data_IF_027447488737
#
_entry.id   IF_027447488737
#
_cell.length_a   1.000
_cell.length_b   1.000
_cell.length_c   1.000
_cell.angle_alpha   90.00
_cell.angle_beta   90.00
_cell.angle_gamma   90.00
#
_symmetry.space_group_name_H-M   'P 1'
#
loop_
_entity.id
_entity.type
_entity.pdbx_description
1 polymer ?
#
# COMPACT_ATOMS: atom_id res chain seq x y z
N UNK A 1 13.79 11.37 -1.02
CA UNK A 1 12.34 10.36 -1.39
C UNK A 1 12.42 9.77 -0.33
N UNK A 2 11.28 10.03 0.41
CA UNK A 2 10.24 9.63 1.82
C UNK A 2 10.74 7.62 1.63
N UNK A 3 11.21 7.34 1.83
CA UNK A 3 11.25 5.84 1.93
C UNK A 3 9.88 5.20 2.52
N UNK A 4 9.13 4.92 1.86
CA UNK A 4 7.38 4.29 1.91
C UNK A 4 8.14 2.92 2.83
N UNK A 5 7.08 2.67 4.12
CA UNK A 5 6.91 1.51 4.77
C UNK A 5 6.43 0.40 3.91
N UNK A 6 7.05 -0.75 3.86
CA UNK A 6 6.65 -2.11 3.62
C UNK A 6 5.52 -2.55 4.82
N UNK A 7 4.25 -2.93 4.28
CA UNK A 7 3.35 -2.92 5.31
C UNK A 7 2.70 -4.37 5.04
N UNK A 8 3.26 -5.12 4.11
CA UNK A 8 3.30 -6.65 3.50
C UNK A 8 3.82 -7.63 4.10
N UNK A 9 5.47 -6.96 4.90
CA UNK A 9 6.06 -8.52 5.20
C UNK A 9 5.83 -9.45 6.59
N UNK A 10 5.95 -10.23 5.89
CA UNK A 10 5.13 -11.59 6.82
C UNK A 10 4.03 -11.67 7.12
N UNK A 11 2.78 -10.91 6.20
CA UNK A 11 1.47 -10.36 6.29
C UNK A 11 0.70 -11.68 5.42
N UNK A 12 -0.36 -12.19 5.83
CA UNK A 12 -0.77 -13.33 5.13
C UNK A 12 -1.07 -13.00 3.86
N UNK A 13 -0.77 -13.87 2.80
CA UNK A 13 -1.18 -14.02 1.33
C UNK A 13 -1.88 -15.01 0.47
N UNK A 14 -2.67 -14.43 0.21
CA UNK A 14 -3.78 -15.76 -0.87
C UNK A 14 -3.49 -15.54 -2.29
N UNK A 15 -3.97 -16.70 -3.04
CA UNK A 15 -3.39 -16.64 -4.38
C UNK A 15 -4.66 -17.39 -5.01
N UNK A 16 -4.96 -17.32 -6.44
CA UNK A 16 -5.70 -18.04 -6.86
C UNK A 16 -5.46 -19.43 -7.86
N UNK A 17 -4.15 -19.57 -7.81
CA UNK A 17 -3.34 -20.25 -8.11
C UNK A 17 -2.03 -20.61 -7.47
N UNK A 18 -0.94 -21.76 -7.16
CA UNK A 18 0.26 -22.14 -6.69
C UNK A 18 0.55 -23.06 -7.13
N UNK A 19 1.66 -23.29 -8.48
CA UNK A 19 2.54 -24.19 -9.22
C UNK A 19 4.13 -24.32 -8.41
N UNK A 20 4.49 -23.57 -7.95
CA UNK A 20 5.69 -23.41 -7.21
C UNK A 20 5.69 -22.01 -5.97
N UNK A 21 6.40 -22.67 -4.74
CA UNK A 21 6.49 -22.34 -3.49
C UNK A 21 5.01 -21.61 -2.65
N UNK A 22 5.02 -21.04 -2.06
CA UNK A 22 3.70 -20.78 -1.58
C UNK A 22 3.51 -19.48 -1.88
N UNK A 23 2.11 -18.26 -1.72
CA UNK A 23 2.00 -17.05 -1.63
C UNK A 23 2.68 -16.15 -0.66
N UNK A 24 2.58 -16.65 0.49
CA UNK A 24 3.31 -16.16 1.20
C UNK A 24 4.82 -15.56 1.21
N UNK A 25 5.68 -16.34 0.30
CA UNK A 25 7.05 -16.21 -0.10
C UNK A 25 7.56 -15.13 -1.16
N UNK A 26 6.62 -14.19 -1.69
CA UNK A 26 6.29 -12.56 -1.75
C UNK A 26 6.36 -12.01 -0.80
N UNK A 27 6.40 -12.53 0.10
CA UNK A 27 5.74 -11.37 1.33
C UNK A 27 7.06 -11.50 2.57
N UNK A 28 7.71 -12.77 2.45
CA UNK A 28 8.46 -13.42 3.37
C UNK A 28 9.68 -12.71 3.54
N UNK A 29 10.13 -11.75 2.61
CA UNK A 29 11.29 -10.73 2.52
C UNK A 29 12.96 -11.20 2.06
N UNK A 30 12.57 -12.28 1.36
CA UNK A 30 13.78 -13.29 1.07
C UNK A 30 13.86 -13.03 -0.56
N UNK A 31 15.10 -13.00 -0.76
CA UNK A 31 15.05 -12.95 -2.95
C UNK A 31 15.64 -14.26 -3.21
N UNK A 32 15.24 -15.55 -2.33
CA UNK A 32 15.85 -16.59 -3.24
C UNK A 32 14.70 -17.93 -2.70
N UNK A 33 13.57 -16.75 -2.34
CA UNK A 33 11.68 -17.89 -2.52
C UNK A 33 11.09 -16.87 -3.44
N UNK A 34 9.91 -17.34 -3.73
CA UNK A 34 9.00 -17.29 -4.58
C UNK A 34 7.43 -17.60 -4.58
N UNK A 35 6.70 -16.67 -5.50
CA UNK A 35 4.86 -17.79 -5.53
C UNK A 35 5.19 -17.44 -7.57
N UNK A 36 4.82 -18.71 -7.70
CA UNK A 36 4.11 -18.48 -8.84
C UNK A 36 2.73 -19.23 -9.27
N UNK A 37 1.99 -18.96 -10.23
CA UNK A 37 0.79 -18.91 -10.47
C UNK A 37 0.85 -20.02 -11.39
N UNK A 38 -0.48 -21.13 -11.74
CA UNK A 38 -0.68 -21.70 -12.93
C UNK A 38 -0.35 -20.73 -14.65
N UNK A 39 -0.72 -21.32 -15.34
CA UNK A 39 -0.05 -21.03 -16.88
C UNK A 39 -1.37 -20.59 -17.21
N UNK A 40 -2.19 -19.38 -16.52
CA UNK A 40 -3.59 -18.78 -17.32
C UNK A 40 -3.43 -17.46 -17.30
N UNK A 41 -4.37 -16.68 -17.74
CA UNK A 41 -4.56 -15.34 -17.62
C UNK A 41 -5.65 -15.04 -16.26
N UNK A 42 -6.33 -14.01 -15.63
CA UNK A 42 -6.93 -14.11 -14.45
C UNK A 42 -6.58 -14.16 -13.28
N UNK A 43 -5.13 -14.67 -13.05
CA UNK A 43 -4.67 -15.07 -11.84
C UNK A 43 -4.10 -14.25 -11.01
N UNK A 44 -4.12 -14.18 -9.87
CA UNK A 44 -4.29 -13.09 -8.78
C UNK A 44 -3.51 -13.51 -7.65
N UNK A 45 -2.76 -12.34 -6.66
CA UNK A 45 -2.48 -12.93 -5.51
C UNK A 45 -2.45 -11.64 -4.59
N UNK A 46 -3.02 -11.97 -3.26
CA UNK A 46 -3.49 -10.56 -2.31
C UNK A 46 -2.92 -10.78 -1.27
N UNK A 47 -3.26 -9.76 -0.77
CA UNK A 47 -2.11 -9.23 0.41
C UNK A 47 -3.17 -9.31 1.97
N UNK A 48 -3.31 -9.69 3.08
CA UNK A 48 -4.28 -9.01 3.92
C UNK A 48 -3.40 -8.51 5.27
N UNK A 49 -3.27 -7.16 5.13
CA UNK A 49 -2.49 -6.46 5.46
C UNK A 49 -3.03 -5.90 7.38
N UNK A 50 -4.23 -6.80 7.73
CA UNK A 50 -4.85 -7.39 8.70
C UNK A 50 -5.47 -5.73 10.03
N UNK A 51 -5.58 -4.94 9.22
CA UNK A 51 -6.32 -4.43 9.44
C UNK A 51 -6.60 -2.85 8.17
N UNK A 52 -7.33 -2.02 7.86
CA UNK A 52 -7.52 -0.75 6.90
C UNK A 52 -6.14 0.17 7.45
N UNK A 53 -5.52 0.51 6.15
CA UNK A 53 -3.60 1.02 5.97
C UNK A 53 -3.98 1.78 5.01
N UNK A 54 -3.35 3.08 5.47
CA UNK A 54 -2.78 4.08 4.60
C UNK A 54 -1.77 3.35 3.26
N UNK A 55 -2.36 2.82 1.85
CA UNK A 55 -1.66 2.72 0.74
C UNK A 55 -1.32 3.30 0.06
N UNK A 56 -0.35 3.74 -0.73
CA UNK A 56 0.25 4.73 -1.54
C UNK A 56 0.83 3.60 -2.51
N UNK A 57 1.16 2.75 -2.69
CA UNK A 57 1.92 2.12 -3.44
C UNK A 57 2.04 0.72 -3.69
N UNK A 58 2.99 0.07 -4.87
CA UNK A 58 3.29 -0.88 -4.30
C UNK A 58 4.57 -1.30 -5.15
N UNK A 59 5.30 -2.35 -4.49
CA UNK A 59 6.98 -2.67 -5.75
C UNK A 59 6.49 -4.06 -5.63
N UNK A 60 6.94 -4.50 -6.92
CA UNK A 60 6.43 -5.87 -7.94
C UNK A 60 7.73 -6.31 -8.14
N UNK A 61 8.45 -7.29 -7.26
CA UNK A 61 9.58 -8.20 -8.06
C UNK A 61 9.36 -9.35 -8.51
N UNK A 62 9.25 -9.41 -10.27
CA UNK A 62 8.76 -10.08 -11.04
C UNK A 62 9.96 -11.14 -11.55
N UNK A 63 9.82 -12.89 -11.22
CA UNK A 63 10.81 -13.30 -11.36
C UNK A 63 10.65 -13.44 -12.92
N UNK A 64 11.70 -14.08 -13.88
CA UNK A 64 11.40 -14.43 -15.42
C UNK A 64 10.00 -14.58 -16.23
N UNK A 65 8.79 -14.72 -14.86
CA UNK A 65 7.62 -14.89 -15.82
C UNK A 65 6.35 -13.72 -15.18
N UNK A 66 6.11 -12.50 -15.94
CA UNK A 66 5.72 -11.58 -15.04
C UNK A 66 4.71 -10.88 -15.95
N UNK A 67 3.67 -10.43 -15.60
CA UNK A 67 2.15 -9.77 -15.88
C UNK A 67 2.87 -8.61 -17.36
N UNK A 68 2.33 -8.54 -18.70
CA UNK A 68 2.67 -7.45 -19.40
C UNK A 68 1.09 -7.09 -19.21
N UNK A 69 -0.15 -7.04 -19.10
CA UNK A 69 -1.26 -6.52 -18.47
C UNK A 69 -1.17 -7.25 -16.99
N UNK A 70 -1.70 -5.83 -16.14
CA UNK A 70 -1.94 -6.27 -14.71
C UNK A 70 -3.21 -5.11 -13.91
N UNK A 71 -3.41 -5.41 -13.08
CA UNK A 71 -4.29 -4.23 -12.32
C UNK A 71 -3.49 -4.60 -10.81
N UNK A 72 -3.29 -3.38 -10.16
CA UNK A 72 -3.34 -3.54 -8.65
C UNK A 72 -4.50 -2.72 -8.27
N UNK A 73 -5.34 -4.10 -7.54
CA UNK A 73 -6.69 -3.55 -6.94
C UNK A 73 -6.10 -3.76 -5.11
N UNK A 74 -7.32 -2.45 -4.22
CA UNK A 74 -7.58 -2.88 -3.23
C UNK A 74 -9.04 -3.12 -2.65
N UNK A 75 -9.02 -3.75 -1.46
CA UNK A 75 -10.60 -4.17 -0.47
C UNK A 75 -10.61 -3.55 0.71
N UNK A 76 -11.68 -3.69 1.21
CA UNK A 76 -11.89 -3.95 2.68
C UNK A 76 -12.62 -5.34 3.41
N UNK A 77 -13.23 -5.90 2.20
CA UNK A 77 -14.06 -7.06 2.52
C UNK A 77 -12.82 -8.25 1.84
N UNK A 78 -12.67 -8.33 1.07
CA UNK A 78 -11.67 -9.39 -0.45
C UNK A 78 -12.69 -9.80 -0.92
N UNK A 79 -14.05 -9.00 -1.15
CA UNK A 79 -14.44 -9.54 -2.25
C UNK A 79 -14.81 -8.46 -3.42
N UNK A 80 -15.41 -7.27 -2.64
CA UNK A 80 -15.32 -5.97 -3.66
C UNK A 80 -13.97 -5.22 -4.06
N UNK A 81 -13.70 -5.46 -5.07
CA UNK A 81 -11.99 -5.16 -5.64
C UNK A 81 -12.34 -3.28 -6.30
N UNK A 82 -11.63 -2.41 -5.95
CA UNK A 82 -11.55 -1.11 -5.99
C UNK A 82 -9.81 -1.04 -7.65
N UNK A 83 -10.25 -0.57 -8.62
CA UNK A 83 -8.79 -0.49 -9.27
C UNK A 83 -8.34 0.41 -8.62
N UNK A 84 -6.96 0.59 -8.27
CA UNK A 84 -6.26 2.08 -8.33
C UNK A 84 -5.21 1.86 -9.16
N UNK A 85 -4.82 1.19 -9.99
CA UNK A 85 -3.96 1.28 -11.25
C UNK A 85 -3.69 0.00 -11.94
N UNK A 86 -3.75 0.42 -13.04
CA UNK A 86 -3.43 -0.27 -14.29
C UNK A 86 -2.48 -0.74 -15.17
N UNK A 87 -1.99 -1.47 -15.99
CA UNK A 87 -0.90 -1.58 -17.09
C UNK A 87 -1.25 -2.88 -17.79
N UNK A 88 -1.06 -2.07 -19.65
CA UNK A 88 -0.57 -3.43 -20.51
C UNK A 88 0.78 -3.11 -21.16
N UNK A 89 1.57 -2.91 -20.17
CA UNK A 89 3.04 -2.44 -20.61
C UNK A 89 4.18 -3.00 -19.62
N UNK A 90 3.71 -3.75 -19.17
CA UNK A 90 4.33 -4.44 -17.99
C UNK A 90 6.07 -5.40 -18.84
N UNK A 91 7.08 -4.89 -18.22
CA UNK A 91 8.63 -5.44 -18.87
C UNK A 91 9.00 -6.78 -18.12
N UNK A 92 8.78 -6.64 -17.06
CA UNK A 92 8.97 -7.86 -15.69
C UNK A 92 10.10 -6.89 -15.15
N UNK A 93 11.13 -7.69 -14.68
CA UNK A 93 12.01 -7.27 -13.32
C UNK A 93 11.47 -6.52 -12.00
N UNK A 94 11.73 -5.39 -11.74
CA UNK A 94 10.67 -4.32 -10.86
C UNK A 94 10.49 -3.53 -11.37
N UNK A 95 8.71 -3.47 -10.62
CA UNK A 95 7.60 -2.17 -10.78
C UNK A 95 7.51 -1.99 -9.66
N UNK A 96 8.08 -0.58 -9.62
CA UNK A 96 7.40 -0.03 -8.49
C UNK A 96 6.44 1.29 -8.76
N UNK A 97 5.21 0.70 -8.58
CA UNK A 97 4.35 1.95 -9.17
C UNK A 97 3.37 2.30 -7.46
N UNK A 98 3.24 3.34 -8.01
CA UNK A 98 2.79 4.65 -6.79
C UNK A 98 1.17 5.15 -7.40
N UNK A 99 0.32 5.09 -6.40
CA UNK A 99 -1.02 5.86 -6.80
C UNK A 99 -1.54 6.85 -5.28
N UNK A 100 -2.47 7.99 -5.80
CA UNK A 100 -3.19 8.43 -4.98
C UNK A 100 -3.24 7.57 -3.41
N UNK A 101 -3.04 8.02 -2.20
CA UNK A 101 -3.46 6.92 -1.13
C UNK A 101 -4.58 6.87 -0.82
N UNK A 102 -4.83 5.57 -0.21
CA UNK A 102 -6.30 5.11 -0.33
C UNK A 102 -6.25 4.24 0.98
N UNK A 103 -7.39 4.18 1.63
CA UNK A 103 -7.61 3.67 2.74
C UNK A 103 -7.62 2.26 2.44
N UNK A 104 -7.00 0.57 3.25
CA UNK A 104 -7.36 -0.42 2.42
C UNK A 104 -6.82 -1.72 3.44
N UNK A 105 -7.10 -2.76 3.20
CA UNK A 105 -6.93 -3.71 4.30
C UNK A 105 -6.56 -5.19 3.03
N UNK A 106 -6.93 -5.07 1.85
CA UNK A 106 -6.47 -6.04 1.27
C UNK A 106 -6.03 -5.55 -0.06
N UNK A 107 -5.15 -5.63 -0.63
CA UNK A 107 -4.40 -5.19 -1.86
C UNK A 107 -3.74 -6.26 -2.48
N UNK A 108 -4.22 -5.96 -3.81
CA UNK A 108 -4.05 -7.54 -5.01
C UNK A 108 -3.48 -7.04 -6.03
N UNK A 109 -2.91 -7.94 -6.49
CA UNK A 109 -2.39 -7.90 -8.32
C UNK A 109 -3.29 -9.26 -8.57
N UNK A 110 -3.76 -8.43 -10.10
CA UNK A 110 -4.64 -8.87 -10.39
C UNK A 110 -4.19 -9.18 -12.12
N UNK A 111 -4.08 -10.37 -12.53
CA UNK A 111 -3.40 -10.49 -14.11
C UNK A 111 -4.18 -10.60 -15.49
N UNK A 112 -3.84 -9.98 -16.25
CA UNK A 112 -4.94 -9.80 -17.08
C UNK A 112 -4.07 -10.25 -18.52
N UNK A 113 -3.04 -10.32 -18.77
CA UNK A 113 -2.00 -10.48 -19.68
C UNK A 113 -0.89 -11.14 -19.50
N UNK A 114 -0.14 -12.22 -19.81
CA UNK A 114 0.82 -12.91 -19.92
C UNK A 114 2.11 -12.28 -20.44
N UNK A 115 3.37 -11.65 -20.07
CA UNK A 115 4.14 -11.33 -20.69
C UNK A 115 5.19 -12.60 -20.63
N UNK A 116 5.03 -13.82 -20.39
CA UNK A 116 5.61 -15.05 -20.67
C UNK A 116 4.95 -15.89 -20.60
N UNK A 117 4.92 -17.05 -21.14
CA UNK A 117 4.38 -18.22 -21.29
C UNK A 117 3.79 -19.11 -20.36
N UNK A 118 4.99 -18.99 -19.29
CA UNK A 118 4.98 -19.92 -17.93
C UNK A 118 3.96 -19.41 -16.51
N UNK A 119 3.26 -18.08 -16.92
CA UNK A 119 2.21 -17.56 -15.90
C UNK A 119 2.53 -16.30 -14.98
N UNK A 120 2.43 -16.20 -14.08
CA UNK A 120 2.94 -15.01 -13.40
C UNK A 120 3.78 -15.82 -12.16
N UNK A 121 4.62 -15.00 -11.77
CA UNK A 121 5.84 -15.25 -10.85
C UNK A 121 6.34 -14.14 -9.95
N UNK A 122 6.60 -13.82 -8.95
CA UNK A 122 6.73 -12.55 -7.97
C UNK A 122 7.88 -13.22 -6.64
N UNK A 123 9.15 -12.81 -6.88
CA UNK A 123 10.16 -13.20 -5.92
C UNK A 123 9.43 -11.92 -4.44
N UNK A 124 8.74 -10.78 -5.05
CA UNK A 124 8.14 -10.22 -3.36
C UNK A 124 7.04 -9.60 -4.54
N UNK A 125 6.42 -8.84 -3.71
CA UNK A 125 4.63 -8.13 -3.55
C UNK A 125 5.12 -7.46 -1.87
N UNK A 126 5.47 -5.78 -2.15
CA UNK A 126 5.59 -5.26 -1.21
C UNK A 126 4.23 -4.48 -1.39
N UNK A 127 3.75 -4.17 -0.42
CA UNK A 127 2.60 -2.85 -0.23
C UNK A 127 3.22 -2.21 0.17
N UNK A 128 3.24 -0.43 -0.17
CA UNK A 128 3.78 0.21 0.34
C UNK A 128 2.72 1.62 1.28
N UNK A 129 3.63 1.30 2.62
CA UNK A 129 2.33 2.66 3.27
C UNK A 129 2.42 4.32 2.38
N UNK A 130 1.03 4.77 2.86
CA UNK A 130 1.19 5.97 2.32
C UNK A 130 2.66 6.87 2.92
N UNK A 131 2.24 8.45 2.22
CA UNK A 131 3.55 8.99 2.99
C UNK A 131 3.54 9.41 4.21
N UNK A 132 4.32 8.69 4.74
CA UNK A 132 4.39 9.14 6.25
C UNK A 132 4.96 10.45 6.52
N UNK A 133 3.93 11.18 7.82
CA UNK A 133 4.38 12.81 7.92
C UNK A 133 5.37 12.95 8.20
N UNK A 134 6.16 13.93 7.96
CA UNK A 134 7.94 14.52 7.90
C UNK A 134 8.38 13.88 9.07
N UNK A 135 9.85 13.34 9.32
CA UNK A 135 10.80 13.22 10.23
C UNK A 135 10.38 15.05 11.42
N UNK A 136 9.89 14.42 12.61
CA UNK A 136 10.20 16.18 13.43
C UNK A 136 8.37 16.40 13.76
N UNK A 137 7.75 15.75 13.09
CA UNK A 137 6.27 15.70 14.12
C UNK A 137 6.35 14.94 15.12
N UNK A 138 5.48 15.24 16.21
CA UNK A 138 5.38 14.27 17.27
C UNK A 138 4.22 13.15 16.92
N UNK A 139 4.08 12.63 17.83
CA UNK A 139 3.33 10.80 18.22
C UNK A 139 1.80 11.53 17.90
N UNK A 140 1.21 12.94 18.13
CA UNK A 140 0.49 13.22 17.76
C UNK A 140 0.19 14.74 17.77
N UNK A 141 -0.05 15.63 16.62
CA UNK A 141 -0.06 16.91 16.25
C UNK A 141 -1.15 17.46 16.30
N UNK A 142 -0.95 18.84 15.56
CA UNK A 142 -2.01 19.44 15.47
C UNK A 142 -2.32 20.00 13.89
N UNK A 143 -3.10 19.96 12.93
CA UNK A 143 -2.87 20.69 11.62
C UNK A 143 -3.75 21.73 11.66
N UNK A 144 -3.21 23.13 11.90
CA UNK A 144 -3.76 24.47 11.37
C UNK A 144 -3.74 24.91 9.83
N UNK A 145 -4.87 24.97 9.37
CA UNK A 145 -5.38 25.37 8.33
C UNK A 145 -5.94 27.10 8.42
N UNK A 146 -5.41 27.77 7.57
CA UNK A 146 -5.84 29.50 7.37
C UNK A 146 -5.66 29.80 6.31
N UNK A 147 -6.65 29.64 5.91
CA UNK A 147 -7.32 30.57 4.22
C UNK A 147 -7.07 32.17 4.71
N UNK A 148 -6.26 33.02 4.03
CA UNK A 148 -6.05 34.38 4.15
C UNK A 148 -6.22 34.92 2.41
N UNK A 149 -7.31 36.05 2.51
CA UNK A 149 -7.08 37.05 1.20
C UNK A 149 -6.32 37.56 0.72
N UNK A 150 -6.35 38.23 -0.35
CA UNK A 150 -4.98 38.94 -0.93
C UNK A 150 -4.50 39.73 -0.08
N UNK A 151 -5.18 40.22 1.03
CA UNK A 151 -4.57 42.06 2.46
C UNK A 151 -3.83 40.92 3.19
N UNK A 152 -4.04 39.35 3.57
CA UNK A 152 -3.28 38.50 4.51
C UNK A 152 -4.36 38.77 5.47
N UNK A 153 -5.74 38.79 5.55
CA UNK A 153 -6.68 39.12 6.50
C UNK A 153 -7.13 37.37 5.97
N UNK A 154 -7.33 36.98 7.47
CA UNK A 154 -7.68 35.32 7.77
C UNK A 154 -9.71 35.58 7.26
N UNK A 155 -9.51 34.65 6.57
CA UNK A 155 -11.46 34.62 6.07
C UNK A 155 -11.70 33.44 6.57
N UNK A 156 -10.83 31.86 6.60
CA UNK A 156 -11.09 30.72 7.47
C UNK A 156 -10.28 30.49 8.38
N UNK A 157 -10.49 29.29 9.43
CA UNK A 157 -9.48 28.75 10.02
C UNK A 157 -10.34 27.65 10.29
N UNK A 158 -9.48 26.83 10.03
CA UNK A 158 -9.94 25.41 10.67
C UNK A 158 -8.59 24.46 11.69
N UNK A 159 -9.08 23.84 12.85
CA UNK A 159 -7.61 22.76 13.48
C UNK A 159 -8.30 21.26 13.47
N UNK A 160 -7.21 20.82 13.11
CA UNK A 160 -7.71 19.37 12.96
C UNK A 160 -6.39 18.51 13.79
N UNK A 161 -7.27 17.26 14.52
CA UNK A 161 -5.89 16.55 15.15
C UNK A 161 -4.86 15.47 14.05
N UNK A 162 -4.58 14.78 14.27
CA UNK A 162 -3.42 13.83 13.71
C UNK A 162 -2.87 12.84 14.57
N UNK A 163 -3.15 11.62 14.47
CA UNK A 163 -2.31 10.94 15.26
C UNK A 163 -1.05 10.39 14.14
N UNK A 164 -0.37 9.70 14.69
CA UNK A 164 0.92 8.80 13.73
C UNK A 164 0.16 7.86 13.27
N UNK A 165 -0.48 6.90 14.29
CA UNK A 165 -1.39 6.22 13.84
C UNK A 165 -2.99 6.73 13.77
N UNK A 166 -3.63 6.21 13.02
CA UNK A 166 -4.74 7.04 13.05
C UNK A 166 -5.73 6.71 13.76
N UNK A 167 -6.03 6.05 14.75
CA UNK A 167 -6.76 5.82 15.84
C UNK A 167 -6.05 5.67 17.49
N UNK A 168 -4.57 5.47 17.39
CA UNK A 168 -4.45 5.72 18.78
C UNK A 168 -3.75 7.08 18.92
N UNK A 169 -4.92 7.98 19.86
CA UNK A 169 -4.68 8.98 20.39
C UNK A 169 -4.16 9.13 21.53
N UNK A 170 -3.63 7.71 22.14
CA UNK A 170 -3.21 7.77 23.38
C UNK A 170 -2.39 8.78 24.57
N UNK A 171 -1.37 9.18 23.22
CA UNK A 171 -0.16 10.19 23.49
C UNK A 171 -0.63 11.79 23.91
N UNK A 172 -2.41 12.06 23.55
CA UNK A 172 -2.84 13.37 24.15
C UNK A 172 -2.75 13.33 25.77
N UNK A 173 -2.98 11.80 26.29
CA UNK A 173 -3.25 12.43 27.75
C UNK A 173 -1.79 12.70 28.76
N UNK A 174 -0.40 12.44 27.43
CA UNK A 174 0.70 12.84 27.84
C UNK A 174 0.89 14.70 27.71
N UNK A 175 0.02 14.81 26.90
CA UNK A 175 0.81 16.42 26.82
C UNK A 175 0.66 17.10 27.92
N UNK A 176 1.51 18.26 27.92
CA UNK A 176 0.94 19.14 28.94
C UNK A 176 -0.52 19.83 29.03
N UNK A 177 -1.04 19.62 30.34
CA UNK A 177 -2.42 20.70 30.57
C UNK A 177 -2.06 22.01 30.37
N UNK A 178 -2.68 22.68 29.52
CA UNK A 178 -2.95 24.28 29.91
C UNK A 178 -3.78 24.50 31.29
N UNK A 179 -3.62 25.01 32.02
CA UNK A 179 -4.69 26.26 32.76
C UNK A 179 -5.65 27.18 31.61
N UNK A 180 -6.56 26.81 31.98
CA UNK A 180 -7.52 27.77 30.82
C UNK A 180 -7.65 29.10 31.80
N UNK A 181 -6.83 30.20 31.61
CA UNK A 181 -7.51 31.18 32.17
C UNK A 181 -8.54 31.99 32.03
#
# INVERSE_FOLDING_TARGET
NKERKNLSLNKPTFASSTTYGQPSDATDGKKDTRWAAAKAENEWIYVDLGSVQPVGGVRLDWEASFGKGYKIQVSDDAKTWKEVYKTDEGRGGVDEITFPEVDARYVRMFGIELGWWFGYSLWSFDVLGGTQPSEGLSDVHFIRLTLKDKSGKIVSENNYWRGNDRLDFTALNTLPKAELK
#
